data_IF_282585732575
#
_entry.id   IF_282585732575
#
_cell.length_a   1.000
_cell.length_b   1.000
_cell.length_c   1.000
_cell.angle_alpha   90.00
_cell.angle_beta   90.00
_cell.angle_gamma   90.00
#
_symmetry.space_group_name_H-M   'P 1'
#
loop_
_entity.id
_entity.type
_entity.pdbx_description
1 polymer ?
#
# COMPACT_ATOMS: atom_id res chain seq x y z
N UNK A 1 15.28 -0.45 0.45
CA UNK A 1 14.12 -0.40 1.57
C UNK A 1 14.49 -1.97 2.54
N UNK A 2 13.75 -1.81 3.70
CA UNK A 2 13.58 -2.85 4.60
C UNK A 2 12.21 -3.19 5.39
N UNK A 3 11.30 -2.30 5.05
CA UNK A 3 9.93 -2.73 5.52
C UNK A 3 8.92 -2.73 4.17
N UNK A 4 7.51 -3.68 3.89
CA UNK A 4 6.39 -3.08 2.89
C UNK A 4 5.40 -2.89 4.03
N UNK A 5 4.67 -1.96 3.43
CA UNK A 5 3.32 -1.67 4.19
C UNK A 5 2.21 -1.67 3.21
N UNK A 6 1.23 -2.59 2.85
CA UNK A 6 0.19 -2.78 2.56
C UNK A 6 -1.27 -1.95 2.75
N UNK A 7 -1.58 -1.21 1.83
CA UNK A 7 -2.14 -0.35 1.82
C UNK A 7 -4.16 -0.42 0.95
N UNK A 8 -4.52 0.12 1.38
CA UNK A 8 -5.96 0.52 0.59
C UNK A 8 -6.58 1.65 0.41
N UNK A 9 -7.01 2.44 -0.77
CA UNK A 9 -7.83 3.49 -1.12
C UNK A 9 -8.42 2.98 -1.70
N UNK A 10 -9.72 3.68 -1.85
CA UNK A 10 -10.77 4.20 -2.70
C UNK A 10 -11.09 5.41 -2.77
N UNK A 11 -11.65 6.15 -4.18
CA UNK A 11 -11.45 7.65 -4.59
C UNK A 11 -11.98 7.87 -5.21
N UNK A 12 -13.36 8.43 -4.79
CA UNK A 12 -14.07 8.81 -4.14
C UNK A 12 -14.21 7.80 -3.09
N UNK A 13 -14.25 7.82 -1.75
CA UNK A 13 -14.12 6.72 -0.78
C UNK A 13 -15.82 5.59 -1.21
N UNK A 14 -15.29 4.62 -1.78
CA UNK A 14 -16.08 3.21 -1.66
C UNK A 14 -16.32 3.02 -3.21
N UNK A 15 -15.77 3.65 -3.97
CA UNK A 15 -15.63 4.28 -5.58
C UNK A 15 -14.46 3.96 -6.26
N UNK A 16 -14.18 2.42 -7.31
CA UNK A 16 -13.52 2.29 -7.71
C UNK A 16 -13.44 2.20 -9.33
N UNK A 17 -12.35 2.72 -9.66
CA UNK A 17 -11.59 2.95 -11.29
C UNK A 17 -11.71 4.36 -11.33
N UNK A 18 -11.29 5.18 -12.46
CA UNK A 18 -10.87 6.10 -12.69
C UNK A 18 -9.91 7.23 -11.85
N UNK A 19 -9.32 8.62 -12.20
CA UNK A 19 -8.38 8.90 -12.39
C UNK A 19 -8.05 9.52 -11.12
N UNK A 20 -8.60 9.86 -9.83
CA UNK A 20 -8.74 10.52 -9.02
C UNK A 20 -7.83 9.78 -7.70
N UNK A 21 -7.30 8.51 -8.26
CA UNK A 21 -6.25 7.93 -7.18
C UNK A 21 -4.70 8.40 -7.52
N UNK A 22 -4.63 8.68 -9.11
CA UNK A 22 -3.33 8.64 -9.87
C UNK A 22 -3.48 10.60 -9.15
N UNK A 23 -4.28 11.36 -9.37
CA UNK A 23 -4.13 13.13 -9.28
C UNK A 23 -4.17 13.12 -8.04
N UNK A 24 -4.66 12.39 -7.33
CA UNK A 24 -3.95 12.48 -5.70
C UNK A 24 -2.77 12.58 -5.44
N UNK A 25 -2.19 11.27 -5.95
CA UNK A 25 -0.57 10.92 -5.94
C UNK A 25 0.34 12.00 -6.30
N UNK A 26 -0.29 12.84 -7.17
CA UNK A 26 0.32 13.65 -8.51
C UNK A 26 0.29 15.08 -7.70
N UNK A 27 -0.65 15.27 -6.75
CA UNK A 27 -1.03 16.41 -6.69
C UNK A 27 -2.14 17.54 -7.51
N UNK A 28 -2.48 16.99 -8.46
CA UNK A 28 -3.30 16.95 -9.53
C UNK A 28 -5.11 16.76 -9.39
N UNK A 29 -5.72 16.42 -7.99
CA UNK A 29 -6.79 16.15 -7.70
C UNK A 29 -7.39 17.38 -7.98
N UNK A 30 -8.51 17.30 -8.91
CA UNK A 30 -9.43 18.60 -9.40
C UNK A 30 -10.64 18.90 -8.07
N UNK A 31 -10.38 19.96 -6.94
CA UNK A 31 -11.33 19.88 -6.31
C UNK A 31 -13.16 19.84 -6.28
N UNK A 32 -13.80 20.55 -7.77
CA UNK A 32 -14.60 20.92 -8.25
C UNK A 32 -15.74 19.67 -9.01
N UNK A 33 -14.23 18.22 -9.12
CA UNK A 33 -15.23 16.85 -9.45
C UNK A 33 -16.03 16.43 -8.61
N UNK A 34 -16.00 16.39 -7.35
CA UNK A 34 -16.38 15.60 -6.20
C UNK A 34 -16.35 16.35 -5.04
N UNK A 35 -17.33 16.48 -3.86
CA UNK A 35 -17.67 17.39 -2.62
C UNK A 35 -16.32 16.74 -1.66
N UNK A 36 -15.92 15.05 -1.87
CA UNK A 36 -14.86 15.06 -0.79
C UNK A 36 -13.65 15.05 -1.45
N UNK A 37 -13.25 16.02 -2.56
CA UNK A 37 -12.30 16.23 -3.07
C UNK A 37 -11.45 17.35 -2.25
N UNK A 38 -12.65 18.64 -2.07
CA UNK A 38 -12.00 19.59 -1.13
C UNK A 38 -11.78 19.41 0.55
N UNK A 39 -12.09 18.35 0.65
CA UNK A 39 -11.79 17.95 2.06
C UNK A 39 -9.58 17.50 1.69
N UNK A 40 -9.86 16.63 0.52
CA UNK A 40 -8.16 16.30 0.48
C UNK A 40 -7.28 16.33 -0.49
N UNK A 41 -7.43 17.48 -1.04
CA UNK A 41 -6.73 18.42 -1.88
C UNK A 41 -5.83 19.04 -1.62
N UNK A 42 -5.45 19.39 -0.31
CA UNK A 42 -4.39 19.98 0.13
C UNK A 42 -3.70 18.59 0.90
N UNK A 43 -3.86 17.59 0.57
CA UNK A 43 -2.87 16.45 0.98
C UNK A 43 -1.42 16.34 -0.07
N UNK A 44 -0.65 16.24 0.62
CA UNK A 44 0.97 15.78 0.01
C UNK A 44 1.14 14.46 0.18
N UNK A 45 0.49 13.70 -0.61
CA UNK A 45 0.43 12.06 -0.49
C UNK A 45 1.01 11.45 -1.50
N UNK A 46 1.49 10.04 -1.44
CA UNK A 46 1.71 9.31 -2.42
C UNK A 46 2.59 7.97 -1.44
N UNK A 47 2.35 7.04 -2.65
CA UNK A 47 2.78 5.75 -2.72
C UNK A 47 4.13 5.40 -4.12
N UNK A 48 4.24 4.01 -3.60
CA UNK A 48 5.54 3.84 -3.96
C UNK A 48 4.39 2.78 -5.78
N UNK A 49 3.56 2.21 -5.41
CA UNK A 49 2.64 1.70 -6.45
C UNK A 49 1.10 1.81 -6.10
N UNK A 50 0.36 1.12 -7.24
CA UNK A 50 -1.10 1.28 -6.81
C UNK A 50 -1.54 0.06 -7.68
N UNK A 51 -1.97 -1.48 -7.08
CA UNK A 51 -2.62 -1.50 -8.03
C UNK A 51 -4.20 -2.35 -7.90
N UNK A 52 -4.59 -1.66 -9.12
CA UNK A 52 -6.27 -1.30 -9.86
C UNK A 52 -6.67 -2.35 -9.48
N UNK A 53 -8.12 -2.17 -9.57
CA UNK A 53 -9.02 -3.64 -9.44
C UNK A 53 -8.85 -4.55 -10.32
N UNK A 54 -8.70 -4.38 -11.73
CA UNK A 54 -7.87 -5.54 -12.89
C UNK A 54 -6.53 -6.10 -12.71
N UNK A 55 -5.60 -5.43 -11.80
CA UNK A 55 -4.31 -5.95 -11.51
C UNK A 55 -3.40 -5.01 -12.68
N UNK A 56 -3.74 -3.74 -12.76
CA UNK A 56 -2.99 -3.16 -13.68
C UNK A 56 -2.32 -2.45 -12.37
N UNK A 57 -0.83 -2.47 -12.61
CA UNK A 57 0.27 -1.66 -11.60
C UNK A 57 0.51 -0.78 -12.14
N UNK A 58 0.49 0.26 -11.19
CA UNK A 58 0.92 1.94 -11.60
C UNK A 58 1.83 2.01 -10.60
N UNK A 59 3.16 2.68 -11.14
CA UNK A 59 4.27 3.14 -10.51
C UNK A 59 4.10 4.86 -10.39
N UNK A 60 4.27 5.73 -8.98
CA UNK A 60 4.42 7.13 -9.27
C UNK A 60 5.92 6.81 -8.46
N UNK A 61 6.33 6.53 -7.03
CA UNK A 61 7.44 6.60 -6.77
C UNK A 61 8.55 5.55 -7.05
N UNK A 62 10.18 5.74 -7.29
CA UNK A 62 11.03 4.96 -7.45
C UNK A 62 10.84 4.21 -6.07
N UNK A 63 10.97 2.75 -6.33
CA UNK A 63 10.85 2.18 -4.43
C UNK A 63 12.40 2.37 -3.77
N UNK A 64 13.46 2.88 -4.85
CA UNK A 64 14.85 3.72 -4.10
C UNK A 64 14.37 4.72 -3.06
N UNK A 65 13.72 5.52 -3.61
CA UNK A 65 13.32 7.02 -3.09
C UNK A 65 12.12 6.62 -2.52
N UNK A 66 11.61 7.85 -1.44
CA UNK A 66 10.55 7.95 -0.45
C UNK A 66 9.23 8.47 -0.68
N UNK A 67 8.16 7.94 -0.47
CA UNK A 67 7.02 7.96 -1.09
C UNK A 67 6.53 8.32 0.03
N UNK A 68 5.14 9.25 0.52
CA UNK A 68 4.26 9.63 1.63
C UNK A 68 3.29 9.35 1.76
N UNK A 69 3.13 7.26 2.15
CA UNK A 69 2.21 6.97 2.36
C UNK A 69 1.69 6.63 3.94
N UNK A 70 2.43 6.25 4.72
CA UNK A 70 2.74 5.38 6.27
C UNK A 70 2.01 7.30 7.22
N UNK A 71 2.45 8.22 6.73
CA UNK A 71 2.48 9.46 7.71
C UNK A 71 3.20 8.95 9.04
N UNK A 72 2.57 9.54 10.16
CA UNK A 72 2.58 9.33 11.57
C UNK A 72 2.51 7.37 12.15
N UNK A 73 4.23 6.94 12.07
CA UNK A 73 3.75 5.40 12.06
C UNK A 73 4.68 4.72 12.97
N UNK A 74 4.51 3.72 13.39
CA UNK A 74 5.68 3.38 14.44
C UNK A 74 5.77 1.66 13.79
N UNK A 75 6.69 0.98 14.19
CA UNK A 75 6.22 -0.81 13.71
C UNK A 75 7.50 -1.05 14.40
N UNK A 76 7.35 -2.55 15.43
CA UNK A 76 8.27 -3.42 16.19
C UNK A 76 9.05 -4.28 14.85
N UNK A 77 10.14 -4.02 14.93
CA UNK A 77 11.39 -4.57 14.51
C UNK A 77 12.26 -5.63 14.91
N UNK A 78 11.59 -6.97 14.69
CA UNK A 78 11.92 -8.12 15.59
C UNK A 78 13.22 -8.31 15.56
N UNK A 79 14.07 -8.28 14.15
CA UNK A 79 15.17 -8.29 13.90
C UNK A 79 16.33 -7.42 14.41
N UNK A 80 15.69 -6.13 14.85
CA UNK A 80 16.15 -5.26 15.25
C UNK A 80 16.29 -4.75 17.01
N UNK A 81 15.46 -6.12 17.61
CA UNK A 81 14.78 -5.74 18.97
C UNK A 81 14.10 -4.77 18.91
N UNK A 82 13.51 -3.70 18.28
CA UNK A 82 13.11 -2.55 19.03
C UNK A 82 12.01 -1.44 17.54
N UNK A 83 11.58 -0.89 18.14
CA UNK A 83 10.37 0.02 17.51
C UNK A 83 11.13 0.94 16.63
N UNK A 84 10.51 0.94 15.31
CA UNK A 84 11.15 1.76 14.23
C UNK A 84 10.18 3.16 14.06
N UNK A 85 10.20 4.66 14.03
CA UNK A 85 9.13 5.30 13.21
C UNK A 85 9.44 6.03 12.27
N UNK A 86 8.62 6.89 11.99
CA UNK A 86 8.64 7.75 10.58
C UNK A 86 8.75 6.40 9.02
N UNK A 87 8.26 5.66 8.91
CA UNK A 87 8.75 4.44 8.46
C UNK A 87 8.54 4.52 6.93
N UNK A 88 7.81 5.87 6.03
CA UNK A 88 8.32 6.35 5.27
C UNK A 88 9.79 6.09 4.76
N UNK A 89 10.47 6.38 5.66
CA UNK A 89 12.00 6.73 5.41
C UNK A 89 12.98 5.24 5.11
N UNK A 90 12.54 4.10 5.42
CA UNK A 90 12.64 2.36 4.90
C UNK A 90 11.80 1.81 4.26
N UNK A 91 10.41 2.19 4.02
CA UNK A 91 9.83 1.15 3.91
C UNK A 91 8.95 2.03 2.11
N UNK A 92 8.56 0.37 1.35
CA UNK A 92 7.93 0.69 0.41
C UNK A 92 6.11 0.81 0.76
N UNK A 93 5.17 1.35 0.14
CA UNK A 93 4.16 1.37 0.32
C UNK A 93 3.52 1.04 -1.08
N UNK A 94 2.66 -0.43 -1.12
CA UNK A 94 1.71 -0.40 -2.24
C UNK A 94 0.37 -0.26 -1.33
N UNK A 95 -0.51 0.73 -2.48
CA UNK A 95 -2.09 0.89 -2.40
C UNK A 95 -2.56 -0.34 -3.05
N UNK A 96 -3.72 -0.83 -2.76
CA UNK A 96 -4.46 -1.38 -3.77
C UNK A 96 -5.98 -0.66 -3.82
N UNK A 97 -6.62 -0.96 -5.11
CA UNK A 97 -7.58 -0.17 -5.06
C UNK A 97 -8.91 -0.98 -4.62
N UNK A 98 -9.44 -0.40 -3.17
CA UNK A 98 -10.37 -0.72 -2.52
C UNK A 98 -10.66 -0.69 -1.51
N UNK A 99 -11.41 -0.92 -0.39
CA UNK A 99 -11.60 -0.15 1.63
C UNK A 99 -12.02 -1.57 2.09
N UNK A 100 -12.02 -1.44 3.07
CA UNK A 100 -12.63 -2.14 4.12
C UNK A 100 -13.75 -3.60 4.17
N UNK A 101 -14.16 -3.29 3.15
CA UNK A 101 -15.86 -3.99 3.00
C UNK A 101 -15.79 -4.89 1.70
N UNK A 102 -15.05 -4.71 0.20
CA UNK A 102 -15.32 -4.77 -0.96
C UNK A 102 -14.09 -5.95 -0.90
N UNK A 103 -14.11 -7.11 -1.29
CA UNK A 103 -13.24 -8.28 -1.38
C UNK A 103 -12.58 -7.43 -2.59
N UNK A 104 -10.66 -7.90 -2.24
CA UNK A 104 -9.93 -7.54 -2.86
C UNK A 104 -9.64 -8.56 -4.29
N UNK A 105 -9.29 -7.94 -5.33
CA UNK A 105 -9.92 -9.36 -6.87
C UNK A 105 -8.62 -10.29 -6.81
N UNK A 106 -8.84 -11.24 -7.78
CA UNK A 106 -7.50 -12.35 -7.91
C UNK A 106 -6.28 -11.45 -8.70
N UNK A 107 -6.91 -11.01 -9.54
CA UNK A 107 -5.78 -9.86 -10.22
C UNK A 107 -5.00 -9.09 -9.31
N UNK A 108 -5.51 -8.24 -8.60
CA UNK A 108 -5.00 -7.74 -7.31
C UNK A 108 -3.89 -8.49 -6.71
N UNK A 109 -4.53 -9.49 -5.95
CA UNK A 109 -3.44 -10.73 -5.83
C UNK A 109 -2.70 -11.15 -6.69
N UNK A 110 -2.78 -11.14 -7.51
CA UNK A 110 -1.58 -11.95 -8.91
C UNK A 110 -0.50 -11.06 -9.01
N UNK A 111 -1.03 -9.61 -9.03
CA UNK A 111 -0.28 -8.22 -9.36
C UNK A 111 0.76 -8.04 -8.41
N UNK A 112 -0.15 -8.21 -6.50
CA UNK A 112 0.51 -7.92 -5.37
C UNK A 112 1.53 -8.89 -5.49
N UNK A 113 1.30 -9.79 -5.48
CA UNK A 113 2.74 -11.56 -5.44
C UNK A 113 3.61 -11.22 -6.45
N UNK A 114 3.38 -10.70 -7.20
CA UNK A 114 4.74 -11.02 -8.58
C UNK A 114 5.51 -9.02 -8.41
N UNK A 115 4.69 -8.01 -7.63
CA UNK A 115 5.37 -6.63 -7.04
C UNK A 115 6.35 -7.38 -6.05
N UNK A 116 5.65 -7.94 -4.82
CA UNK A 116 6.48 -8.41 -3.63
C UNK A 116 7.69 -9.46 -4.07
N UNK A 117 7.42 -10.11 -4.85
CA UNK A 117 8.72 -10.93 -5.48
C UNK A 117 9.46 -10.50 -6.18
N UNK A 118 9.20 -9.19 -6.94
CA UNK A 118 10.74 -8.81 -7.22
C UNK A 118 10.84 -7.55 -6.25
N UNK A 119 10.48 -7.07 -5.30
CA UNK A 119 10.60 -5.89 -4.20
C UNK A 119 11.81 -7.38 -3.17
N UNK A 120 11.36 -8.13 -2.63
CA UNK A 120 12.12 -9.16 -2.48
C UNK A 120 13.69 -9.51 -2.88
N UNK A 121 13.73 -9.81 -4.01
CA UNK A 121 14.79 -10.02 -4.62
C UNK A 121 15.44 -8.57 -4.56
N UNK A 122 15.03 -7.95 -4.98
CA UNK A 122 16.19 -6.34 -5.21
C UNK A 122 16.70 -5.93 -3.63
N UNK A 123 15.84 -6.25 -2.62
CA UNK A 123 16.00 -5.30 -1.23
C UNK A 123 16.33 -6.73 -0.13
N UNK A 124 17.46 -6.95 -0.15
CA UNK A 124 18.06 -7.67 0.89
C UNK A 124 18.30 -7.65 2.60
N UNK A 125 17.19 -6.57 2.88
CA UNK A 125 16.85 -6.29 4.27
C UNK A 125 15.25 -6.50 4.20
N UNK A 126 14.46 -6.80 2.83
CA UNK A 126 13.44 -6.97 3.33
C UNK A 126 12.93 -8.37 2.96
N UNK A 127 12.43 -9.22 3.82
CA UNK A 127 11.83 -10.71 3.64
C UNK A 127 9.88 -10.53 3.91
N UNK A 128 9.51 -11.88 3.81
CA UNK A 128 8.01 -11.87 4.14
C UNK A 128 7.89 -11.63 5.46
N UNK A 129 8.39 -11.80 6.25
CA UNK A 129 8.32 -11.41 7.89
C UNK A 129 8.64 -9.66 8.31
N UNK A 130 8.73 -8.92 7.17
CA UNK A 130 8.58 -7.48 7.16
C UNK A 130 7.78 -6.81 5.90
N UNK A 131 6.32 -7.31 5.71
CA UNK A 131 5.51 -7.13 5.13
C UNK A 131 4.11 -7.05 6.51
N UNK A 132 3.53 -5.75 6.18
CA UNK A 132 2.49 -5.36 7.51
C UNK A 132 1.82 -4.59 6.81
N UNK A 133 0.36 -4.16 7.65
CA UNK A 133 -0.64 -3.38 7.00
C UNK A 133 -0.39 -1.74 7.80
N UNK A 134 -1.32 -0.60 7.07
CA UNK A 134 -0.97 0.60 7.32
C UNK A 134 -1.75 0.46 8.44
N UNK A 135 -2.80 -0.05 8.97
CA UNK A 135 -3.66 -0.43 10.51
C UNK A 135 -2.55 -0.83 11.28
N UNK A 136 -1.65 -1.76 11.09
CA UNK A 136 -1.07 -2.31 11.79
C UNK A 136 0.09 -1.16 12.33
N UNK A 137 0.72 -0.69 11.60
CA UNK A 137 1.79 0.62 11.94
C UNK A 137 1.20 1.82 12.09
N UNK A 138 0.07 2.23 12.14
CA UNK A 138 -0.71 3.42 12.87
C UNK A 138 -1.90 2.95 13.39
N UNK A 139 -2.09 2.55 14.33
CA UNK A 139 -3.62 2.04 14.96
C UNK A 139 -4.22 3.26 15.85
N UNK A 140 -5.48 2.93 15.61
CA UNK A 140 -6.77 3.70 16.10
C UNK A 140 -6.62 5.09 14.77
N UNK A 141 -5.61 5.38 13.71
CA UNK A 141 -5.51 5.93 12.95
C UNK A 141 -5.65 5.49 11.44
N UNK A 142 -5.79 4.56 11.12
CA UNK A 142 -6.07 3.83 10.30
C UNK A 142 -6.75 2.00 9.76
N UNK A 143 -7.43 1.47 9.49
CA UNK A 143 -7.62 0.77 9.04
C UNK A 143 -7.50 -0.01 7.96
N UNK A 144 -6.90 0.74 7.20
CA UNK A 144 -6.46 -0.47 5.61
C UNK A 144 -5.25 -1.18 5.92
N UNK A 145 -5.42 -2.41 5.19
CA UNK A 145 -6.31 -2.74 3.42
C UNK A 145 -7.46 -2.89 4.55
N UNK A 146 -7.64 -3.05 5.37
CA UNK A 146 -9.53 -3.88 6.26
C UNK A 146 -9.15 -5.47 6.37
N UNK A 147 -10.48 -5.44 6.41
CA UNK A 147 -10.82 -6.81 7.12
C UNK A 147 -11.15 -8.07 5.66
N UNK A 148 -11.34 -6.66 4.69
CA UNK A 148 -11.82 -7.53 3.64
C UNK A 148 -10.39 -7.66 2.77
N UNK A 149 -9.12 -7.43 2.96
CA UNK A 149 -8.16 -8.03 2.87
C UNK A 149 -7.75 -9.59 3.27
N UNK A 150 -7.51 -10.76 2.79
CA UNK A 150 -7.45 -11.98 3.06
C UNK A 150 -5.94 -12.29 2.85
N UNK A 151 -5.39 -12.14 4.49
CA UNK A 151 -4.36 -12.21 4.62
C UNK A 151 -3.45 -13.61 4.71
N UNK A 152 -4.66 -14.62 4.62
CA UNK A 152 -3.74 -16.16 4.44
C UNK A 152 -3.85 -16.29 3.37
N UNK A 153 -4.74 -15.67 2.13
CA UNK A 153 -4.53 -16.46 0.79
C UNK A 153 -3.30 -15.53 0.15
N UNK A 154 -3.25 -14.14 0.82
CA UNK A 154 -2.09 -13.97 0.48
C UNK A 154 -0.67 -14.24 0.32
N UNK A 155 -0.45 -14.71 1.97
CA UNK A 155 0.80 -15.79 2.69
C UNK A 155 0.76 -16.74 2.09
N UNK A 156 -0.26 -17.23 1.46
CA UNK A 156 -0.68 -18.71 0.70
C UNK A 156 0.40 -18.54 -0.67
N UNK A 157 -0.14 -18.05 -1.49
CA UNK A 157 0.03 -17.51 -2.40
C UNK A 157 2.07 -17.39 -2.72
N UNK A 158 1.80 -15.94 -1.91
CA UNK A 158 3.68 -15.73 -1.58
C UNK A 158 4.57 -16.89 -1.60
N UNK A 159 4.11 -18.10 -0.48
CA UNK A 159 5.01 -18.91 -0.15
C UNK A 159 4.65 -19.78 -1.47
N UNK A 160 3.93 -19.98 -1.96
CA UNK A 160 4.00 -21.07 -3.44
C UNK A 160 4.75 -20.25 -4.46
N UNK A 161 4.36 -18.85 -4.51
CA UNK A 161 5.63 -18.08 -5.96
C UNK A 161 6.85 -18.05 -5.33
N UNK A 162 7.70 -17.94 -3.82
CA UNK A 162 8.70 -18.17 -3.46
C UNK A 162 9.15 -19.89 -3.48
N UNK A 163 8.62 -20.62 -3.48
CA UNK A 163 9.12 -22.16 -3.87
C UNK A 163 9.53 -22.43 -5.05
N UNK A 164 9.00 -21.38 -6.19
CA UNK A 164 9.20 -22.05 -7.50
C UNK A 164 10.48 -21.12 -8.10
#
# INVERSE_FOLDING_TARGET
>A
MSLLVIHAISLPPGQFSGHAIEALFTNQLVVDEHPFFAEIAHLRVSAHLLIRRDGECVQFVDTDQRAWHAGRSCWWDARQAGWRRALNDFSVGIELEGDDVSPYTRAQYDALIEAVVWLLARNPQLDSSRITSHAHVSPLRKTDPGPAFDWAYFQQRLGSRLER
#
